data_IF_575138159598
#
_entry.id   IF_575138159598
#
_cell.length_a   1.000
_cell.length_b   1.000
_cell.length_c   1.000
_cell.angle_alpha   90.00
_cell.angle_beta   90.00
_cell.angle_gamma   90.00
#
_symmetry.space_group_name_H-M   'P 1'
#
loop_
_entity.id
_entity.type
_entity.pdbx_description
1 polymer ?
#
# COMPACT_ATOMS: atom_id res chain seq x y z
N UNK A 1 -23.08 -11.31 -2.80
CA UNK A 1 -23.06 -9.87 -2.64
C UNK A 1 -21.96 -9.46 -2.40
N UNK A 2 -21.38 -8.67 -3.44
CA UNK A 2 -20.59 -7.79 -3.37
C UNK A 2 -20.14 -7.24 -2.47
N UNK A 3 -18.66 -7.68 -1.93
CA UNK A 3 -17.84 -6.93 -0.75
C UNK A 3 -17.66 -5.57 -0.66
N UNK A 4 -17.79 -4.81 -0.08
CA UNK A 4 -16.84 -3.42 -0.34
C UNK A 4 -15.68 -3.79 -1.07
N UNK A 5 -14.61 -2.64 -0.86
CA UNK A 5 -13.43 -2.70 -1.28
C UNK A 5 -12.87 -2.43 0.08
N UNK A 6 -11.91 -3.42 0.27
CA UNK A 6 -11.29 -3.30 1.60
C UNK A 6 -11.19 -2.02 2.40
N UNK A 7 -10.92 -0.68 1.27
CA UNK A 7 -10.09 0.27 1.47
C UNK A 7 -11.89 1.47 2.34
N UNK A 8 -12.59 0.76 1.87
CA UNK A 8 -13.92 1.75 2.35
C UNK A 8 -13.92 1.27 3.60
N UNK A 9 -13.87 0.01 3.94
CA UNK A 9 -13.96 -0.16 5.42
C UNK A 9 -13.05 -0.08 6.14
N UNK A 10 -11.81 -0.52 5.69
CA UNK A 10 -10.56 -0.36 6.75
C UNK A 10 -9.59 0.69 6.72
N UNK A 11 -10.42 1.84 5.95
CA UNK A 11 -9.12 3.11 5.80
C UNK A 11 -9.56 4.07 7.10
N UNK A 12 -10.78 3.88 8.17
CA UNK A 12 -10.37 5.07 8.59
C UNK A 12 -9.20 4.21 10.25
N UNK A 13 -9.83 3.10 9.86
CA UNK A 13 -8.63 2.12 10.68
C UNK A 13 -7.17 2.18 10.72
N UNK A 14 -6.80 2.34 9.57
CA UNK A 14 -5.51 2.35 8.66
C UNK A 14 -4.93 3.70 8.84
N UNK A 15 -5.68 5.01 8.63
CA UNK A 15 -5.10 6.42 9.11
C UNK A 15 -5.32 6.60 10.48
N UNK A 16 -5.79 5.98 11.33
CA UNK A 16 -5.61 5.85 12.56
C UNK A 16 -4.63 5.17 13.29
N UNK A 17 -3.77 4.29 12.47
CA UNK A 17 -2.63 3.64 13.11
C UNK A 17 -1.64 4.19 12.48
N UNK A 18 -1.25 4.86 11.41
CA UNK A 18 0.13 5.23 10.38
C UNK A 18 -0.59 5.95 9.61
N UNK A 19 0.76 6.82 10.00
CA UNK A 19 1.04 8.07 9.06
C UNK A 19 1.96 8.54 8.14
N UNK A 20 2.29 9.20 7.70
CA UNK A 20 3.67 9.17 6.87
C UNK A 20 4.66 9.57 7.44
N UNK A 21 5.73 8.85 7.12
CA UNK A 21 6.76 8.29 7.76
C UNK A 21 7.09 7.45 8.23
N UNK A 22 5.80 6.79 8.56
CA UNK A 22 6.21 5.34 9.51
C UNK A 22 6.07 4.06 8.33
N UNK A 23 7.12 2.92 8.96
CA UNK A 23 7.17 2.06 8.80
C UNK A 23 6.17 0.72 8.52
N UNK A 24 5.97 0.05 7.82
CA UNK A 24 4.73 -0.59 7.70
C UNK A 24 5.22 -1.88 7.36
N UNK A 25 4.75 -3.30 7.39
CA UNK A 25 5.19 -4.63 6.71
C UNK A 25 3.90 -4.87 5.60
N UNK A 26 3.91 -5.00 4.93
CA UNK A 26 2.53 -5.62 3.74
C UNK A 26 3.04 -6.66 2.57
N UNK A 27 1.91 -7.22 1.62
CA UNK A 27 2.07 -8.10 1.26
C UNK A 27 1.78 -7.70 -0.55
N UNK A 28 2.47 -7.66 -1.30
CA UNK A 28 2.32 -7.43 -2.45
C UNK A 28 1.32 -8.04 -2.98
N UNK A 29 0.12 -7.27 -3.43
CA UNK A 29 -0.90 -8.07 -4.15
C UNK A 29 -0.63 -8.28 -5.43
N UNK A 30 -0.28 -7.28 -6.39
CA UNK A 30 -0.67 -7.34 -7.64
C UNK A 30 0.95 -6.39 -8.38
N UNK A 31 1.40 -6.65 -9.69
CA UNK A 31 2.57 -6.10 -10.12
C UNK A 31 2.22 -4.88 -11.62
N UNK A 32 2.09 -4.40 -11.67
CA UNK A 32 1.66 -3.42 -13.23
C UNK A 32 3.00 -3.16 -13.37
N UNK A 33 2.96 -2.92 -14.86
CA UNK A 33 4.07 -2.36 -15.45
C UNK A 33 4.52 -1.06 -14.89
N UNK A 34 4.01 0.06 -14.39
CA UNK A 34 4.44 1.46 -13.81
C UNK A 34 4.90 1.15 -12.15
N UNK A 35 4.38 -0.42 -11.29
CA UNK A 35 4.46 -0.19 -10.04
C UNK A 35 4.27 -1.51 -9.50
N UNK A 36 3.36 -1.27 -7.93
CA UNK A 36 3.04 -2.61 -7.59
C UNK A 36 1.74 -2.23 -6.22
N UNK A 37 0.72 -3.13 -6.07
CA UNK A 37 -0.37 -2.34 -5.13
C UNK A 37 0.49 -3.62 -3.67
N UNK A 38 0.58 -2.78 -2.79
CA UNK A 38 0.84 -3.96 -1.85
C UNK A 38 -0.18 -3.12 -0.66
N UNK A 39 -0.56 -4.44 0.16
CA UNK A 39 -1.56 -4.40 1.37
C UNK A 39 -1.25 -4.23 2.44
N UNK A 40 -1.26 -3.36 3.07
CA UNK A 40 -1.25 -3.15 4.63
C UNK A 40 -2.29 -3.33 5.22
N UNK A 41 -2.46 -4.03 6.07
CA UNK A 41 -4.04 -4.19 7.10
C UNK A 41 -5.44 -3.77 6.34
N UNK A 42 -5.60 -4.47 5.10
CA UNK A 42 -6.63 -4.40 3.91
C UNK A 42 -6.98 -3.33 3.47
N UNK A 43 -5.97 -2.34 3.49
CA UNK A 43 -5.87 -1.25 1.96
C UNK A 43 -4.74 -1.22 1.77
N UNK A 44 -4.79 -1.28 0.37
CA UNK A 44 -4.09 -1.59 -0.67
C UNK A 44 -3.38 -0.16 -0.81
N UNK A 45 -1.93 0.17 -0.97
CA UNK A 45 -1.20 1.32 -1.64
C UNK A 45 -0.44 0.57 -2.70
N UNK A 46 0.11 2.16 -3.47
CA UNK A 46 0.82 1.43 -4.83
C UNK A 46 1.95 2.58 -3.95
N UNK A 47 3.09 1.87 -4.40
CA UNK A 47 4.57 2.28 -5.01
C UNK A 47 4.87 2.18 -6.59
N UNK A 48 5.66 3.51 -6.74
CA UNK A 48 5.71 3.39 -8.10
C UNK A 48 7.26 2.02 -8.54
N UNK A 49 7.37 2.60 -9.84
CA UNK A 49 8.28 1.29 -10.22
C UNK A 49 9.86 1.82 -9.57
N UNK A 50 9.85 3.19 -10.10
CA UNK A 50 11.03 3.86 -9.58
C UNK A 50 11.31 4.21 -8.32
N UNK A 51 11.11 3.60 -7.71
CA UNK A 51 11.37 3.68 -6.00
C UNK A 51 12.08 2.07 -5.71
N UNK A 52 12.06 1.24 -6.62
CA UNK A 52 12.66 -0.17 -6.70
C UNK A 52 13.69 -0.20 -7.90
N UNK A 53 15.04 -1.05 -7.00
CA UNK A 53 15.70 -2.01 -8.05
C UNK A 53 15.20 -2.65 -8.78
N UNK A 54 14.13 -3.22 -8.33
CA UNK A 54 13.59 -4.67 -9.18
C UNK A 54 12.21 -4.31 -8.05
N UNK A 55 11.34 -4.66 -8.69
CA UNK A 55 9.69 -4.99 -8.20
C UNK A 55 9.56 -6.33 -7.24
N UNK A 56 8.85 -6.61 -6.12
CA UNK A 56 9.06 -7.63 -5.55
C UNK A 56 7.55 -8.18 -6.27
N UNK A 57 7.69 -10.01 -6.99
CA UNK A 57 6.63 -10.62 -6.84
C UNK A 57 5.06 -10.28 -6.38
N UNK A 58 3.99 -10.92 -6.98
CA UNK A 58 3.24 -11.06 -6.30
C UNK A 58 3.33 -12.15 -5.10
N UNK A 59 2.60 -11.77 -3.57
CA UNK A 59 3.21 -12.66 -2.85
C UNK A 59 3.88 -12.52 -1.61
N UNK A 60 5.21 -11.52 -1.94
CA UNK A 60 5.86 -11.45 -1.22
C UNK A 60 5.88 -10.34 -0.15
N UNK A 61 5.82 -10.98 0.48
CA UNK A 61 6.07 -9.87 1.94
C UNK A 61 7.47 -8.76 1.99
N UNK A 62 6.96 -7.62 2.32
CA UNK A 62 8.14 -6.62 1.55
C UNK A 62 7.68 -5.40 3.04
N UNK A 63 8.93 -4.85 3.30
CA UNK A 63 8.55 -3.56 4.53
C UNK A 63 8.53 -2.12 3.60
N UNK A 64 8.12 -1.27 3.68
CA UNK A 64 7.83 -0.28 3.46
C UNK A 64 7.22 1.27 3.97
N UNK A 65 7.76 2.19 3.70
CA UNK A 65 7.54 3.53 4.37
C UNK A 65 6.53 4.09 3.63
N UNK A 66 5.43 4.52 4.89
CA UNK A 66 4.49 5.54 3.97
C UNK A 66 5.23 7.14 3.94
N UNK A 67 4.76 7.14 2.12
CA UNK A 67 5.27 8.76 1.74
C UNK A 67 4.03 9.19 1.54
N UNK A 68 3.02 9.16 1.14
CA UNK A 68 2.12 10.07 1.23
C UNK A 68 0.71 9.33 1.47
N UNK A 69 -0.24 10.74 2.16
CA UNK A 69 -1.99 9.45 2.37
C UNK A 69 -2.43 10.99 1.56
N UNK A 70 -3.50 10.15 0.85
CA UNK A 70 -4.69 11.24 0.14
C UNK A 70 -5.88 10.76 0.69
N UNK A 71 -6.40 11.63 1.46
CA UNK A 71 -7.65 10.67 2.07
C UNK A 71 -8.85 10.88 1.03
N UNK A 72 -8.67 12.11 0.43
CA UNK A 72 -9.71 12.49 -0.31
C UNK A 72 -10.20 11.06 -1.64
N UNK A 73 -9.01 10.42 -2.01
CA UNK A 73 -8.62 8.91 -2.97
C UNK A 73 -8.63 8.04 -2.24
N UNK A 74 -8.58 8.29 -0.86
CA UNK A 74 -8.19 6.85 0.27
C UNK A 74 -7.18 6.25 -0.52
N UNK A 75 -5.94 6.34 -0.76
CA UNK A 75 -4.70 6.00 -1.28
C UNK A 75 -3.57 6.45 -0.47
N UNK A 76 -2.72 5.87 -0.37
CA UNK A 76 -1.21 6.38 0.09
C UNK A 76 -0.03 5.55 -0.87
N UNK A 77 0.91 6.51 -0.90
CA UNK A 77 2.35 6.03 -1.64
C UNK A 77 3.23 5.07 -1.02
N UNK A 78 4.24 4.39 -1.10
CA UNK A 78 4.79 3.42 -0.80
C UNK A 78 6.08 3.63 -1.46
N UNK A 79 7.03 3.36 -0.46
CA UNK A 79 8.11 3.10 -0.78
C UNK A 79 8.96 1.90 0.07
N UNK A 80 10.55 1.56 -0.07
CA UNK A 80 10.87 0.73 0.14
C UNK A 80 11.37 1.30 1.42
N UNK A 81 11.73 0.29 2.59
CA UNK A 81 12.19 1.22 3.94
C UNK A 81 13.30 0.67 4.36
#
# INVERSE_FOLDING_TARGET
MSRPHSNESAWPAFVARYGVGDIADGEVVDVVPFGAFIRIDDVDGFTPKTSWSALPEPGTRVRVRIEAIDADQRRFALAPA
#
